data_IF_314445745418
#
_entry.id   IF_314445745418
#
_cell.length_a   1.000
_cell.length_b   1.000
_cell.length_c   1.000
_cell.angle_alpha   90.00
_cell.angle_beta   90.00
_cell.angle_gamma   90.00
#
_symmetry.space_group_name_H-M   'P 1'
#
loop_
_entity.id
_entity.type
_entity.pdbx_description
1 polymer ?
#
# COMPACT_ATOMS: atom_id res chain seq x y z
N UNK A 1 3.50 26.88 4.60
CA UNK A 1 3.13 26.39 6.31
C UNK A 1 2.53 24.59 5.98
N UNK A 2 3.17 23.85 6.41
CA UNK A 2 2.70 22.30 6.07
C UNK A 2 1.39 21.92 7.42
N UNK A 3 0.72 21.72 6.56
CA UNK A 3 -0.55 20.65 7.33
C UNK A 3 -0.30 19.77 8.29
N UNK A 4 -0.49 20.13 9.40
CA UNK A 4 -0.68 19.46 10.88
C UNK A 4 -1.82 18.42 11.05
N UNK A 5 -1.19 17.15 11.11
CA UNK A 5 -2.40 16.29 11.87
C UNK A 5 -2.33 15.94 13.13
N UNK A 6 -4.15 16.07 13.70
CA UNK A 6 -4.04 16.12 15.53
C UNK A 6 -4.87 15.10 15.56
N UNK A 7 -4.68 13.77 16.34
CA UNK A 7 -5.62 12.86 16.56
C UNK A 7 -5.75 12.57 18.58
N UNK A 8 -7.59 12.60 18.14
CA UNK A 8 -8.23 12.58 19.62
C UNK A 8 -9.01 11.81 19.49
N UNK A 9 -9.46 11.41 20.95
CA UNK A 9 -10.35 10.26 20.71
C UNK A 9 -11.74 11.50 21.82
N UNK A 10 -13.08 10.93 21.17
CA UNK A 10 -14.06 11.60 21.85
C UNK A 10 -15.43 10.86 21.60
N UNK A 11 -16.46 10.32 22.60
CA UNK A 11 -17.26 9.99 23.05
C UNK A 11 -17.25 8.71 21.91
N UNK A 12 -16.13 7.78 22.31
CA UNK A 12 -15.75 6.41 21.63
C UNK A 12 -15.37 6.58 20.22
N UNK A 13 -15.13 7.69 19.55
CA UNK A 13 -15.06 7.98 18.36
C UNK A 13 -13.33 8.80 17.95
N UNK A 14 -12.86 7.98 17.32
CA UNK A 14 -11.10 8.43 16.60
C UNK A 14 -11.78 9.79 15.77
N UNK A 15 -11.36 10.99 16.21
CA UNK A 15 -11.01 11.88 15.10
C UNK A 15 -9.34 11.91 14.58
N UNK A 16 -9.42 12.44 13.35
CA UNK A 16 -8.67 12.40 12.88
C UNK A 16 -8.71 14.35 12.14
N UNK A 17 -7.83 15.15 12.53
CA UNK A 17 -8.07 16.73 12.07
C UNK A 17 -7.09 17.13 11.41
N UNK A 18 -6.79 17.84 10.30
CA UNK A 18 -6.19 18.15 9.48
C UNK A 18 -6.05 19.52 9.40
N UNK A 19 -5.03 20.65 9.93
CA UNK A 19 -5.51 22.05 10.04
C UNK A 19 -4.00 22.17 8.90
N UNK A 20 -4.36 23.49 8.24
CA UNK A 20 -3.64 23.86 7.21
C UNK A 20 -3.54 25.18 6.83
N UNK A 21 -2.73 26.50 6.80
CA UNK A 21 -2.84 27.59 6.08
C UNK A 21 -2.94 27.45 4.38
N UNK A 22 -3.84 27.92 4.42
CA UNK A 22 -4.24 27.95 2.69
C UNK A 22 -3.21 28.95 2.04
N UNK A 23 -2.84 29.25 0.92
CA UNK A 23 -1.93 30.65 0.49
C UNK A 23 -2.67 31.74 0.73
N UNK A 24 -3.65 31.70 0.71
CA UNK A 24 -4.59 33.10 0.62
C UNK A 24 -4.73 33.55 1.62
N UNK A 25 -4.34 32.66 3.08
CA UNK A 25 -4.22 32.97 4.32
C UNK A 25 -5.18 32.63 5.54
N UNK A 26 -5.85 31.73 4.36
CA UNK A 26 -7.34 30.78 5.04
C UNK A 26 -6.98 29.92 5.94
N UNK A 27 -7.66 29.56 7.23
CA UNK A 27 -7.50 28.11 8.21
C UNK A 27 -8.53 27.39 7.14
N UNK A 28 -7.62 26.02 6.88
CA UNK A 28 -8.43 24.70 6.49
C UNK A 28 -8.28 24.14 7.79
N UNK A 29 -9.58 23.33 8.36
CA UNK A 29 -9.98 22.50 9.12
C UNK A 29 -10.90 21.43 8.35
N UNK A 30 -10.08 20.31 8.42
CA UNK A 30 -10.64 19.04 7.88
C UNK A 30 -10.96 18.09 8.94
N UNK A 31 -12.13 17.27 9.70
CA UNK A 31 -12.50 16.51 10.54
C UNK A 31 -12.90 15.49 10.28
N UNK A 32 -12.21 13.71 10.12
CA UNK A 32 -12.59 13.01 9.90
C UNK A 32 -12.96 11.90 11.40
N UNK A 33 -14.07 11.50 11.38
CA UNK A 33 -14.02 10.49 12.88
C UNK A 33 -14.14 9.08 12.21
N UNK A 34 -13.62 8.25 12.99
CA UNK A 34 -13.89 6.70 12.51
C UNK A 34 -14.68 6.10 14.11
N UNK A 35 -15.96 5.11 13.84
CA UNK A 35 -15.88 4.39 15.31
C UNK A 35 -14.86 3.61 15.02
N UNK A 36 -14.86 2.69 16.23
CA UNK A 36 -13.76 1.58 16.30
C UNK A 36 -14.38 0.16 15.73
N UNK A 37 -15.45 0.25 15.30
CA UNK A 37 -15.93 -0.94 14.51
C UNK A 37 -15.30 -0.64 12.80
N UNK A 38 -15.37 0.56 12.61
CA UNK A 38 -14.95 1.24 10.94
C UNK A 38 -13.21 0.80 10.97
N UNK A 39 -12.73 1.59 12.48
CA UNK A 39 -11.09 1.47 12.72
C UNK A 39 -10.69 -0.34 12.51
N UNK A 40 -11.98 -0.91 13.08
CA UNK A 40 -11.35 -2.59 12.94
C UNK A 40 -11.52 -3.42 11.54
N UNK A 41 -12.56 -3.06 10.93
CA UNK A 41 -13.18 -3.55 9.59
C UNK A 41 -11.67 -2.77 8.58
N UNK A 42 -11.32 -1.69 8.65
CA UNK A 42 -10.17 -1.15 7.74
C UNK A 42 -9.01 -1.70 7.99
N UNK A 43 -9.18 -2.47 9.24
CA UNK A 43 -7.77 -3.12 9.89
C UNK A 43 -7.27 -4.30 8.78
N UNK A 44 -8.85 -5.16 8.84
CA UNK A 44 -8.92 -5.86 8.26
C UNK A 44 -8.22 -5.94 6.84
N UNK A 45 -9.21 -5.39 6.75
CA UNK A 45 -9.43 -4.96 4.64
C UNK A 45 -7.58 -4.87 4.34
N UNK A 46 -7.00 -3.73 5.08
CA UNK A 46 -5.84 -3.52 4.74
C UNK A 46 -4.32 -4.79 5.09
N UNK A 47 -5.16 -5.60 6.37
CA UNK A 47 -4.32 -7.11 6.50
C UNK A 47 -4.75 -7.95 4.92
N UNK A 48 -5.74 -7.93 4.45
CA UNK A 48 -6.28 -8.85 3.35
C UNK A 48 -5.41 -8.49 2.05
N UNK A 49 -5.28 -7.19 1.85
CA UNK A 49 -4.63 -6.17 0.88
C UNK A 49 -3.48 -7.21 0.52
N UNK A 50 -2.86 -6.46 1.94
CA UNK A 50 -0.94 -7.32 1.88
C UNK A 50 -0.64 -8.94 1.94
N UNK A 51 -1.96 -9.20 2.35
CA UNK A 51 -1.92 -10.97 1.74
C UNK A 51 -2.17 -11.25 0.83
N UNK A 52 -3.08 -10.71 -0.27
CA UNK A 52 -3.00 -10.74 -1.95
C UNK A 52 -1.72 -9.91 -2.58
N UNK A 53 -1.04 -9.04 -2.16
CA UNK A 53 0.29 -8.43 -2.46
C UNK A 53 1.46 -9.46 -2.67
N UNK A 54 1.32 -10.20 -1.09
CA UNK A 54 2.44 -10.93 -0.93
C UNK A 54 1.91 -12.24 -2.16
N UNK A 55 1.25 -12.69 -2.05
CA UNK A 55 0.77 -14.35 -2.79
C UNK A 55 1.06 -13.74 -4.44
N UNK A 56 0.62 -12.38 -4.60
CA UNK A 56 0.89 -11.96 -5.94
C UNK A 56 2.35 -11.96 -6.31
N UNK A 57 2.88 -11.31 -5.12
CA UNK A 57 4.47 -11.25 -5.36
C UNK A 57 4.80 -12.72 -5.93
N UNK A 58 4.71 -13.88 -4.46
CA UNK A 58 4.98 -14.81 -4.67
C UNK A 58 5.13 -15.79 -6.23
N UNK A 59 3.75 -15.28 -6.94
CA UNK A 59 3.27 -16.06 -7.94
C UNK A 59 3.81 -14.98 -9.05
N UNK A 60 4.91 -13.88 -9.08
CA UNK A 60 5.58 -13.04 -10.08
C UNK A 60 6.72 -14.09 -9.74
N UNK A 61 7.39 -14.07 -8.62
CA UNK A 61 8.45 -15.16 -8.19
C UNK A 61 8.77 -16.31 -9.30
N UNK A 62 7.15 -17.34 -8.90
CA UNK A 62 7.17 -18.20 -9.39
C UNK A 62 7.33 -18.65 -11.22
N UNK A 63 6.81 -17.68 -11.67
CA UNK A 63 6.53 -17.66 -13.37
C UNK A 63 7.71 -17.11 -14.10
N UNK A 64 8.54 -16.35 -12.68
CA UNK A 64 10.05 -15.68 -13.25
C UNK A 64 11.04 -17.11 -13.40
N UNK A 65 10.88 -17.61 -12.37
CA UNK A 65 11.93 -18.89 -12.12
C UNK A 65 11.57 -20.20 -13.36
N UNK A 66 10.32 -20.61 -13.70
CA UNK A 66 10.15 -21.07 -14.67
C UNK A 66 10.39 -20.34 -16.12
N UNK A 67 9.94 -19.32 -16.74
CA UNK A 67 10.62 -18.69 -17.57
C UNK A 67 12.10 -18.65 -17.75
N UNK A 68 13.00 -18.73 -16.66
CA UNK A 68 14.49 -19.05 -16.63
C UNK A 68 15.22 -19.97 -16.75
N UNK A 69 14.46 -20.85 -16.43
CA UNK A 69 14.73 -22.65 -16.81
C UNK A 69 14.06 -22.95 -17.96
N UNK A 70 12.85 -22.17 -18.74
CA UNK A 70 12.89 -22.62 -20.03
C UNK A 70 14.16 -21.86 -21.18
N UNK A 71 14.42 -20.94 -20.61
CA UNK A 71 15.74 -19.65 -21.41
C UNK A 71 16.99 -20.63 -21.05
N UNK A 72 17.21 -22.39 -20.68
CA UNK A 72 18.27 -22.70 -20.58
C UNK A 72 18.19 -23.10 -21.82
N UNK A 73 19.35 -22.44 -22.57
CA UNK A 73 19.49 -22.26 -24.00
C UNK A 73 19.76 -23.88 -23.77
N UNK A 74 19.48 -24.32 -24.75
CA UNK A 74 19.87 -25.73 -25.31
C UNK A 74 21.21 -25.86 -25.71
N UNK A 75 22.39 -26.81 -25.44
CA UNK A 75 23.48 -26.37 -25.36
C UNK A 75 23.96 -26.48 -26.92
N UNK A 76 23.84 -26.56 -28.16
CA UNK A 76 24.17 -26.90 -29.02
C UNK A 76 23.83 -25.64 -29.77
N UNK A 77 23.09 -24.27 -28.80
CA UNK A 77 23.13 -23.35 -29.28
C UNK A 77 24.68 -22.60 -29.24
N UNK A 78 25.10 -22.76 -28.25
CA UNK A 78 26.56 -22.14 -28.05
C UNK A 78 27.89 -22.89 -29.19
N UNK A 79 27.08 -23.59 -30.14
CA UNK A 79 27.70 -24.04 -31.11
C UNK A 79 27.51 -23.28 -32.71
N UNK A 80 26.29 -22.04 -32.50
CA UNK A 80 26.29 -21.47 -33.93
C UNK A 80 26.62 -20.22 -33.68
N UNK A 81 27.48 -19.62 -33.02
CA UNK A 81 28.74 -18.32 -32.97
C UNK A 81 29.53 -18.69 -33.88
N UNK A 82 29.71 -18.38 -34.95
CA UNK A 82 30.89 -18.34 -36.18
C UNK A 82 31.43 -17.31 -35.81
#
# INVERSE_FOLDING_TARGET
MAAKLVKYSRDGVIYYEIRGALPDGTRYVERVGFSERELEFRHLVAGRIRLLRTEYAAACRKCRSECVTDVATPGWVKQLIF
#
